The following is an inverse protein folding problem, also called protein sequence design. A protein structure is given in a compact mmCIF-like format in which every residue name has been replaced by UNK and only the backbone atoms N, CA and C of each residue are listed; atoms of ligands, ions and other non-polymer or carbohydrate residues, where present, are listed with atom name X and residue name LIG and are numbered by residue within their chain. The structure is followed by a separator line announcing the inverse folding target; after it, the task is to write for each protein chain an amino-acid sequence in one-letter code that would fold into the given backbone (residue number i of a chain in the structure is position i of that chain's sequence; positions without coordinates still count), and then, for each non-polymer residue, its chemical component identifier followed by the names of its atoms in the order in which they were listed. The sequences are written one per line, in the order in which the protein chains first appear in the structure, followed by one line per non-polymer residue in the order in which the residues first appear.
data_IF_620365349952
#
_entry.id   IF_620365349952
#
_cell.length_a   1.000
_cell.length_b   1.000
_cell.length_c   1.000
_cell.angle_alpha   90.00
_cell.angle_beta   90.00
_cell.angle_gamma   90.00
#
_symmetry.space_group_name_H-M   'P 1'
#
loop_
_entity.id
_entity.type
_entity.pdbx_description
1 polymer ?
#
# COMPACT_ATOMS: atom_id res chain seq x y z
N UNK A 1 4.04 -39.66 57.11
CA UNK A 1 2.72 -40.41 57.11
C UNK A 1 2.64 -39.38 55.91
N UNK A 2 2.35 -39.48 54.90
CA UNK A 2 1.73 -39.91 53.74
C UNK A 2 0.41 -38.72 52.94
N UNK A 3 0.65 -38.49 51.30
CA UNK A 3 0.10 -39.37 50.34
C UNK A 3 -1.21 -38.96 50.70
N UNK A 4 -1.98 -38.78 49.35
CA UNK A 4 -1.44 -38.66 47.76
C UNK A 4 -3.14 -38.35 47.00
N UNK A 5 -2.78 -37.55 46.56
CA UNK A 5 -3.81 -37.63 44.96
C UNK A 5 -5.33 -38.00 45.10
N UNK A 6 -5.82 -37.13 44.05
CA UNK A 6 -6.56 -37.21 42.76
C UNK A 6 -7.74 -36.58 42.21
N UNK A 7 -7.14 -36.27 41.06
CA UNK A 7 -7.28 -36.70 39.75
C UNK A 7 -8.42 -37.31 39.49
N UNK A 8 -9.36 -36.76 38.53
CA UNK A 8 -10.40 -37.02 37.43
C UNK A 8 -9.90 -36.85 36.35
N UNK A 9 -8.96 -37.28 35.46
CA UNK A 9 -9.09 -37.61 33.58
C UNK A 9 -10.24 -38.32 33.94
N UNK A 10 -11.04 -38.47 33.20
CA UNK A 10 -11.53 -38.85 32.37
C UNK A 10 -11.12 -39.49 30.65
N UNK A 11 -10.13 -40.09 30.63
CA UNK A 11 -9.48 -40.59 29.34
C UNK A 11 -9.71 -41.84 28.83
N UNK A 12 -10.43 -41.96 27.33
CA UNK A 12 -11.00 -43.13 26.84
C UNK A 12 -10.00 -43.18 25.95
N UNK A 13 -9.24 -44.66 25.81
CA UNK A 13 -8.53 -45.30 24.90
C UNK A 13 -8.91 -46.70 25.13
N UNK A 14 -9.18 -47.60 23.35
CA UNK A 14 -8.47 -47.50 22.24
C UNK A 14 -9.17 -48.32 21.75
N UNK A 15 -8.76 -48.65 20.30
CA UNK A 15 -7.59 -49.08 19.34
C UNK A 15 -7.97 -49.13 17.97
N UNK A 16 -7.04 -48.29 16.84
CA UNK A 16 -5.96 -49.19 16.05
C UNK A 16 -6.21 -48.69 14.78
N UNK A 17 -5.54 -48.37 13.85
CA UNK A 17 -4.18 -48.29 13.79
C UNK A 17 -3.46 -47.16 12.68
N UNK A 18 -2.50 -46.87 13.17
CA UNK A 18 -1.71 -45.70 12.72
C UNK A 18 -2.30 -44.19 13.08
N UNK A 19 -1.80 -43.50 13.81
CA UNK A 19 -1.00 -42.53 13.83
C UNK A 19 -0.96 -41.94 15.42
N UNK A 20 -0.02 -40.77 15.43
CA UNK A 20 0.13 -39.55 16.72
C UNK A 20 0.30 -40.11 17.60
N UNK A 21 1.98 -39.04 18.22
CA UNK A 21 2.30 -39.35 19.61
C UNK A 21 2.53 -38.04 19.82
N UNK A 22 1.80 -37.33 20.93
CA UNK A 22 2.00 -35.88 21.76
C UNK A 22 2.72 -35.93 22.55
N UNK A 23 3.87 -34.84 23.14
CA UNK A 23 4.62 -35.54 23.84
C UNK A 23 4.87 -33.65 24.37
N UNK A 24 4.39 -33.16 25.89
CA UNK A 24 4.84 -31.93 26.65
C UNK A 24 5.21 -31.80 27.62
N UNK A 25 6.15 -31.33 27.66
CA UNK A 25 7.43 -31.18 28.93
C UNK A 25 7.57 -29.13 28.68
N UNK A 26 7.10 -28.69 29.57
CA UNK A 26 8.86 -27.33 30.12
C UNK A 26 7.95 -27.09 32.06
N UNK A 27 9.35 -27.49 32.45
CA UNK A 27 9.66 -27.12 34.36
C UNK A 27 11.03 -26.29 34.17
N UNK A 28 11.70 -25.65 34.46
CA UNK A 28 13.00 -25.66 34.68
C UNK A 28 13.90 -24.50 33.96
N UNK A 29 14.02 -23.29 35.79
CA UNK A 29 15.11 -22.30 35.70
C UNK A 29 16.23 -22.16 35.59
N UNK A 30 17.09 -21.32 34.90
CA UNK A 30 18.24 -20.71 35.20
C UNK A 30 19.72 -21.35 34.61
N UNK A 31 20.23 -20.05 34.27
CA UNK A 31 21.82 -19.52 33.79
C UNK A 31 22.98 -20.72 33.69
N UNK A 32 23.42 -20.50 32.51
CA UNK A 32 25.07 -19.95 32.87
C UNK A 32 25.74 -20.03 30.98
N UNK A 33 26.48 -19.08 31.37
CA UNK A 33 27.28 -18.46 30.05
C UNK A 33 28.42 -19.74 29.64
N UNK A 34 28.95 -19.33 28.40
CA UNK A 34 30.52 -19.54 27.90
C UNK A 34 31.11 -20.93 27.09
N UNK A 35 31.82 -20.44 25.71
CA UNK A 35 31.75 -21.66 24.59
C UNK A 35 32.64 -22.56 24.29
N UNK A 36 32.48 -23.13 23.58
CA UNK A 36 33.49 -24.18 22.47
C UNK A 36 33.34 -23.96 20.83
N UNK A 37 34.77 -23.42 20.71
CA UNK A 37 35.27 -23.32 19.39
C UNK A 37 35.90 -24.69 18.70
N UNK A 38 35.16 -25.59 17.44
CA UNK A 38 36.09 -26.29 17.05
C UNK A 38 36.03 -25.97 15.13
N UNK A 39 37.07 -25.72 15.16
CA UNK A 39 37.52 -25.68 13.44
C UNK A 39 37.35 -27.51 13.16
N UNK A 40 37.01 -27.66 11.88
CA UNK A 40 37.70 -28.33 10.71
C UNK A 40 37.04 -27.87 9.40
N UNK A 41 38.11 -28.21 8.56
CA UNK A 41 38.38 -27.69 7.47
C UNK A 41 37.76 -28.57 6.33
N UNK A 42 37.22 -28.35 5.64
CA UNK A 42 37.22 -28.97 4.28
C UNK A 42 36.38 -28.20 2.95
N UNK A 43 37.55 -28.07 2.24
CA UNK A 43 37.26 -27.63 0.93
C UNK A 43 36.76 -28.85 0.02
N UNK A 44 35.07 -28.35 -0.88
CA UNK A 44 35.48 -28.93 -1.93
C UNK A 44 34.26 -27.80 -2.88
N UNK A 45 35.32 -27.14 -3.97
CA UNK A 45 34.77 -26.67 -5.08
C UNK A 45 33.65 -27.23 -5.34
N UNK A 46 32.29 -26.84 -6.23
CA UNK A 46 31.57 -26.52 -7.06
C UNK A 46 30.76 -25.88 -7.60
N UNK A 47 31.11 -25.06 -8.33
CA UNK A 47 29.61 -24.62 -9.17
C UNK A 47 28.64 -23.31 -9.11
N UNK A 48 29.31 -22.26 -9.10
CA UNK A 48 28.28 -21.22 -9.61
C UNK A 48 27.09 -21.70 -10.71
N UNK A 49 25.77 -21.96 -10.26
CA UNK A 49 24.66 -21.25 -11.34
C UNK A 49 24.11 -20.07 -11.02
N UNK A 50 24.45 -19.21 -11.52
CA UNK A 50 23.29 -18.03 -11.85
C UNK A 50 22.18 -17.95 -11.92
N UNK A 51 21.21 -17.97 -10.77
CA UNK A 51 19.42 -17.32 -10.93
C UNK A 51 19.81 -16.44 -11.59
N UNK A 52 19.17 -16.68 -12.73
CA UNK A 52 19.19 -15.12 -13.49
C UNK A 52 17.79 -14.37 -12.98
N UNK A 53 17.97 -13.31 -13.11
CA UNK A 53 17.39 -12.55 -12.97
C UNK A 53 16.43 -12.65 -13.87
N UNK A 54 14.64 -12.64 -13.43
CA UNK A 54 13.64 -12.91 -14.27
C UNK A 54 13.35 -11.64 -13.62
N UNK A 55 13.62 -10.53 -14.94
CA UNK A 55 13.24 -9.11 -15.35
C UNK A 55 11.50 -9.70 -15.96
N UNK A 56 10.94 -9.62 -14.93
CA UNK A 56 9.71 -8.97 -15.48
C UNK A 56 9.58 -7.96 -16.52
N UNK A 57 9.32 -7.63 -17.90
CA UNK A 57 9.39 -6.79 -18.47
C UNK A 57 7.60 -5.97 -18.46
N UNK A 58 7.57 -5.05 -17.80
CA UNK A 58 6.08 -4.88 -17.52
C UNK A 58 5.47 -3.45 -18.34
N UNK A 59 4.99 -3.55 -19.23
CA UNK A 59 4.36 -2.82 -19.91
C UNK A 59 3.57 -1.27 -19.46
N UNK A 60 4.45 -0.44 -20.50
CA UNK A 60 4.31 1.08 -19.84
C UNK A 60 2.60 1.48 -19.62
N UNK A 61 2.53 2.14 -17.84
CA UNK A 61 0.87 2.43 -17.67
C UNK A 61 0.63 4.23 -18.01
N UNK A 62 0.64 4.05 -19.49
CA UNK A 62 -0.10 5.34 -19.67
C UNK A 62 -1.61 5.21 -19.94
N UNK A 63 -2.54 5.96 -18.74
CA UNK A 63 -3.87 5.84 -18.73
C UNK A 63 -4.43 6.14 -17.62
N UNK A 64 -4.20 7.12 -16.90
CA UNK A 64 -4.93 7.41 -15.66
C UNK A 64 -4.86 9.20 -15.67
N UNK A 65 -5.23 9.46 -16.93
CA UNK A 65 -5.85 11.00 -16.61
C UNK A 65 -7.01 11.26 -17.46
N UNK A 66 -8.16 11.49 -16.24
CA UNK A 66 -9.49 12.24 -16.16
C UNK A 66 -10.69 12.38 -15.46
N UNK A 67 -10.73 13.18 -15.27
CA UNK A 67 -12.31 13.54 -14.89
C UNK A 67 -12.53 14.44 -15.47
N UNK A 68 -14.05 14.17 -16.19
CA UNK A 68 -14.31 14.55 -17.17
C UNK A 68 -15.60 15.57 -16.24
N UNK A 69 -15.43 16.68 -16.69
CA UNK A 69 -16.41 18.31 -16.01
C UNK A 69 -17.40 18.46 -17.23
N UNK A 70 -18.78 18.53 -16.78
CA UNK A 70 -19.98 18.38 -17.75
C UNK A 70 -19.97 19.76 -17.77
N UNK A 71 -19.65 20.61 -18.88
CA UNK A 71 -20.60 21.77 -19.42
C UNK A 71 -20.98 22.02 -20.42
N UNK A 72 -22.03 21.90 -20.64
CA UNK A 72 -22.93 22.19 -21.84
C UNK A 72 -22.41 23.66 -22.32
N UNK A 73 -22.33 23.41 -23.72
CA UNK A 73 -21.77 24.66 -24.32
C UNK A 73 -22.91 24.51 -25.58
N UNK A 74 -23.34 25.63 -26.04
CA UNK A 74 -24.49 25.79 -26.53
C UNK A 74 -23.76 25.67 -28.40
N UNK A 75 -24.85 25.03 -28.98
CA UNK A 75 -24.41 24.96 -30.83
C UNK A 75 -24.42 26.59 -30.93
N UNK A 76 -23.27 27.49 -31.61
CA UNK A 76 -23.07 28.50 -32.89
C UNK A 76 -23.04 27.97 -34.04
N UNK A 77 -23.95 27.72 -34.89
CA UNK A 77 -23.50 27.02 -36.56
C UNK A 77 -23.30 28.45 -37.05
N UNK A 78 -21.64 28.69 -37.43
CA UNK A 78 -21.24 29.14 -38.02
C UNK A 78 -20.85 29.08 -39.82
N UNK A 79 -21.95 29.12 -40.54
CA UNK A 79 -21.57 29.30 -42.22
C UNK A 79 -20.21 29.38 -42.80
N UNK A 80 -19.03 28.27 -43.05
CA UNK A 80 -18.35 28.86 -43.79
C UNK A 80 -18.75 29.28 -45.65
N UNK A 81 -18.26 30.55 -45.63
CA UNK A 81 -18.24 30.56 -47.00
C UNK A 81 -16.82 30.29 -47.61
N UNK A 82 -16.44 29.98 -48.49
CA UNK A 82 -15.29 29.36 -49.19
C UNK A 82 -15.70 30.21 -50.40
N UNK A 83 -14.49 31.40 -50.81
CA UNK A 83 -13.97 31.83 -52.01
C UNK A 83 -12.55 31.56 -52.24
N UNK A 84 -12.26 30.77 -53.13
CA UNK A 84 -11.23 30.74 -54.06
C UNK A 84 -10.74 32.10 -54.57
N UNK A 85 -9.57 32.16 -54.73
CA UNK A 85 -8.74 32.77 -55.52
C UNK A 85 -7.26 32.49 -55.84
N UNK A 86 -7.38 32.40 -57.12
CA UNK A 86 -6.08 31.85 -58.05
C UNK A 86 -4.83 32.77 -58.09
N UNK A 87 -3.91 31.99 -57.66
CA UNK A 87 -2.55 32.84 -57.54
C UNK A 87 -1.74 33.38 -59.43
N UNK A 88 -1.34 34.30 -58.98
CA UNK A 88 -0.72 34.83 -60.12
C UNK A 88 0.25 35.95 -59.87
N UNK A 89 1.78 35.61 -59.70
CA UNK A 89 3.08 36.09 -59.51
C UNK A 89 3.09 37.29 -60.77
N UNK A 90 3.52 38.61 -60.23
CA UNK A 90 4.54 39.42 -60.56
C UNK A 90 5.06 40.57 -59.96
N UNK A 91 6.95 40.47 -60.50
CA UNK A 91 7.81 40.84 -59.84
C UNK A 91 7.71 42.03 -59.52
N UNK A 92 7.87 43.26 -58.71
CA UNK A 92 8.95 44.49 -59.08
C UNK A 92 9.34 45.04 -57.06
N UNK A 93 10.48 45.19 -57.57
CA UNK A 93 11.18 45.93 -55.94
C UNK A 93 10.91 46.95 -55.92
N UNK A 94 10.80 47.64 -54.57
CA UNK A 94 11.15 48.61 -53.96
C UNK A 94 11.63 48.95 -52.67
N UNK A 95 12.55 49.70 -52.51
CA UNK A 95 13.36 49.96 -51.06
C UNK A 95 12.64 50.80 -50.25
N UNK A 96 12.63 50.68 -48.83
CA UNK A 96 12.28 51.57 -47.82
C UNK A 96 12.69 51.29 -46.47
N UNK A 97 13.62 51.47 -46.54
CA UNK A 97 14.01 51.29 -44.85
C UNK A 97 13.30 51.95 -44.02
N UNK A 98 12.58 51.38 -43.16
CA UNK A 98 12.35 51.65 -41.81
C UNK A 98 12.34 50.72 -40.74
N UNK A 99 13.10 51.58 -39.81
CA UNK A 99 13.57 50.97 -38.23
C UNK A 99 12.40 51.06 -37.82
N UNK A 100 12.07 49.85 -37.23
CA UNK A 100 11.31 49.45 -36.05
C UNK A 100 11.47 48.97 -34.56
N UNK A 101 11.80 50.14 -33.85
CA UNK A 101 12.15 50.14 -32.28
C UNK A 101 11.39 49.17 -32.01
N UNK A 102 11.58 47.64 -32.20
CA UNK A 102 10.75 46.49 -31.02
C UNK A 102 11.28 47.02 -29.59
N UNK A 103 10.10 47.80 -28.56
CA UNK A 103 9.80 47.62 -27.35
C UNK A 103 9.87 46.44 -27.00
N UNK A 104 10.47 45.70 -26.69
CA UNK A 104 10.38 44.25 -25.80
C UNK A 104 10.04 44.72 -24.53
N UNK A 105 8.56 44.91 -24.40
CA UNK A 105 7.96 44.93 -22.92
C UNK A 105 8.06 43.61 -22.51
N UNK A 106 8.83 42.90 -21.65
CA UNK A 106 9.15 41.72 -21.02
C UNK A 106 8.09 41.70 -19.80
N UNK A 107 6.80 41.32 -20.39
CA UNK A 107 5.74 40.38 -19.26
C UNK A 107 6.56 39.67 -18.60
N UNK A 108 7.27 39.86 -17.79
CA UNK A 108 7.52 38.43 -16.84
C UNK A 108 6.27 38.19 -16.32
N UNK A 109 5.88 36.96 -17.37
CA UNK A 109 4.76 36.22 -16.49
C UNK A 109 5.20 35.29 -15.62
N UNK A 110 4.84 36.16 -14.51
CA UNK A 110 4.88 35.52 -12.72
C UNK A 110 4.17 34.13 -12.59
N UNK A 111 4.68 33.07 -12.82
CA UNK A 111 4.12 31.93 -12.93
C UNK A 111 4.40 32.06 -10.94
N UNK A 112 2.82 32.11 -10.31
CA UNK A 112 2.64 32.39 -8.78
C UNK A 112 2.48 30.32 -8.82
N UNK A 113 3.24 29.80 -9.14
CA UNK A 113 3.11 28.37 -8.41
C UNK A 113 2.52 28.31 -7.24
N UNK A 114 1.19 27.87 -7.23
CA UNK A 114 0.31 27.27 -5.98
C UNK A 114 1.09 26.49 -4.98
N UNK A 115 1.29 27.57 -4.07
CA UNK A 115 1.92 26.51 -2.67
C UNK A 115 1.40 25.06 -2.20
N UNK A 116 2.02 23.97 -2.46
CA UNK A 116 1.75 22.61 -2.06
C UNK A 116 0.82 22.71 -1.37
N UNK A 117 -0.36 21.57 -1.33
CA UNK A 117 -1.52 21.54 -0.03
C UNK A 117 -0.59 20.90 0.87
N UNK A 118 -1.14 21.40 2.21
CA UNK A 118 -0.76 20.71 3.52
C UNK A 118 -0.95 19.36 3.21
N UNK A 119 -0.10 18.76 4.39
CA UNK A 119 -0.08 17.41 4.47
C UNK A 119 -1.96 16.86 5.36
N UNK A 120 -2.38 17.89 5.41
CA UNK A 120 -3.65 17.76 6.36
C UNK A 120 -4.51 17.64 4.86
N UNK A 121 -4.72 18.25 4.51
CA UNK A 121 -5.86 19.01 3.05
C UNK A 121 -5.39 17.43 2.23
N UNK A 122 -4.14 17.13 2.11
CA UNK A 122 -3.73 15.80 1.33
C UNK A 122 -4.55 14.29 1.99
N UNK A 123 -4.12 14.47 3.04
CA UNK A 123 -4.75 13.59 4.21
C UNK A 123 -6.46 13.27 3.93
N UNK A 124 -6.75 14.64 4.31
CA UNK A 124 -8.22 14.95 4.17
C UNK A 124 -9.05 14.29 2.76
N UNK A 125 -8.52 14.54 1.65
CA UNK A 125 -8.61 14.00 0.22
C UNK A 125 -8.48 12.93 0.04
N UNK A 126 -7.55 12.39 0.92
CA UNK A 126 -7.40 10.30 0.81
C UNK A 126 -8.63 9.60 1.40
N UNK A 127 -8.52 10.62 2.97
CA UNK A 127 -10.31 9.34 3.36
C UNK A 127 -11.25 9.80 2.58
N UNK A 128 -11.32 10.95 2.08
CA UNK A 128 -12.66 11.05 1.64
C UNK A 128 -12.89 10.68 0.05
N UNK A 129 -11.81 10.67 -0.64
CA UNK A 129 -11.82 9.14 -1.78
C UNK A 129 -12.09 7.98 -1.44
N UNK A 130 -11.32 7.53 -0.42
CA UNK A 130 -11.44 5.93 0.26
C UNK A 130 -12.52 5.96 0.21
N UNK A 131 -13.33 6.89 1.74
CA UNK A 131 -14.50 6.57 2.09
C UNK A 131 -15.91 6.57 0.66
N UNK A 132 -15.35 6.76 -0.16
CA UNK A 132 -16.49 6.74 -1.35
C UNK A 132 -16.60 5.70 -2.17
N UNK A 133 -15.79 4.52 -2.43
CA UNK A 133 -16.04 3.50 -2.99
C UNK A 133 -16.46 2.27 -2.67
N UNK A 134 -17.19 1.74 -3.60
CA UNK A 134 -17.89 0.76 -3.55
C UNK A 134 -17.21 -0.48 -4.61
N UNK A 135 -16.57 -1.81 -3.76
CA UNK A 135 -16.18 -2.30 -3.98
C UNK A 135 -16.46 -3.72 -3.42
N UNK A 136 -16.93 -4.95 -4.36
CA UNK A 136 -16.69 -6.28 -4.14
C UNK A 136 -15.94 -7.33 -4.99
N UNK A 137 -14.78 -7.40 -4.15
CA UNK A 137 -13.47 -7.95 -4.96
C UNK A 137 -13.32 -9.01 -4.65
N UNK A 138 -12.35 -10.55 -4.85
CA UNK A 138 -11.93 -11.54 -4.23
C UNK A 138 -10.40 -10.99 -4.49
N UNK A 139 -9.83 -11.48 -3.65
CA UNK A 139 -8.35 -11.76 -3.38
C UNK A 139 -7.80 -12.47 -2.23
N UNK A 140 -6.46 -12.22 -2.73
CA UNK A 140 -5.40 -13.82 -2.03
C UNK A 140 -4.07 -12.47 -1.00
N UNK A 141 -3.95 -13.04 0.12
CA UNK A 141 -2.77 -12.67 0.01
C UNK A 141 -1.69 -13.78 0.07
N UNK A 142 -0.66 -13.83 -0.37
CA UNK A 142 0.14 -14.65 -0.80
C UNK A 142 1.93 -15.03 -0.67
N UNK A 143 2.69 -15.47 0.56
CA UNK A 143 3.67 -15.20 0.72
C UNK A 143 4.57 -17.25 0.89
N UNK A 144 5.58 -16.85 0.26
CA UNK A 144 6.32 -18.12 -0.31
C UNK A 144 5.19 -18.90 -1.01
N UNK A 145 4.69 -20.40 -0.69
CA UNK A 145 3.75 -21.33 -0.65
C UNK A 145 2.00 -20.98 0.16
N UNK A 146 1.80 -20.36 0.59
CA UNK A 146 1.11 -19.89 1.71
C UNK A 146 0.00 -18.70 0.97
N UNK A 147 -0.66 -19.43 0.44
CA UNK A 147 -2.22 -19.02 -0.41
C UNK A 147 -3.35 -18.62 1.03
N UNK A 148 -3.79 -17.06 0.82
CA UNK A 148 -4.81 -17.05 1.81
C UNK A 148 -6.05 -16.21 1.10
N UNK A 149 -6.87 -16.53 0.95
CA UNK A 149 -8.11 -16.63 -0.16
C UNK A 149 -8.42 -15.14 1.07
N UNK A 150 -9.35 -13.82 0.50
CA UNK A 150 -10.31 -13.13 1.41
C UNK A 150 -11.29 -12.53 0.00
N UNK A 151 -12.36 -11.78 0.60
CA UNK A 151 -12.99 -11.38 -0.13
C UNK A 151 -13.16 -9.54 0.69
N UNK A 152 -13.24 -9.00 -0.25
CA UNK A 152 -13.06 -7.50 0.09
C UNK A 152 -14.25 -7.00 -0.42
N UNK A 153 -14.97 -6.46 0.47
CA UNK A 153 -16.17 -5.71 0.43
C UNK A 153 -16.18 -4.15 0.89
N UNK A 154 -16.19 -3.27 0.01
CA UNK A 154 -16.70 -1.73 0.65
C UNK A 154 -18.03 -1.37 0.24
N UNK A 155 -18.64 -0.66 1.41
CA UNK A 155 -19.79 -0.04 1.33
C UNK A 155 -19.36 1.55 1.40
N UNK A 156 -18.91 2.66 1.04
CA UNK A 156 -18.53 3.68 1.71
C UNK A 156 -17.59 4.16 2.42
N UNK A 157 -17.65 4.37 3.71
CA UNK A 157 -16.75 4.24 4.67
C UNK A 157 -16.48 2.78 5.46
N UNK A 158 -17.07 1.97 4.99
CA UNK A 158 -16.97 0.51 5.86
C UNK A 158 -16.30 -0.51 4.79
N UNK A 159 -15.41 -1.10 5.31
CA UNK A 159 -14.26 -1.88 4.27
C UNK A 159 -14.65 -3.25 5.21
N UNK A 160 -14.40 -4.20 4.74
CA UNK A 160 -15.18 -5.62 5.20
C UNK A 160 -14.16 -6.71 4.37
N UNK A 161 -13.14 -7.37 5.17
CA UNK A 161 -12.19 -8.16 4.88
C UNK A 161 -12.78 -9.10 5.77
N UNK A 162 -12.89 -10.55 4.55
CA UNK A 162 -13.93 -11.93 5.01
C UNK A 162 -12.84 -12.91 4.87
N UNK A 163 -12.27 -13.56 5.64
CA UNK A 163 -11.17 -14.51 5.28
C UNK A 163 -12.16 -15.89 5.55
N UNK A 164 -11.72 -17.10 5.12
CA UNK A 164 -11.85 -18.19 5.50
C UNK A 164 -10.72 -19.10 5.93
N UNK A 165 -10.98 -20.04 6.90
CA UNK A 165 -10.22 -21.21 7.41
C UNK A 165 -9.39 -20.89 8.13
N UNK A 166 -9.41 -19.94 9.57
CA UNK A 166 -10.60 -20.46 10.41
C UNK A 166 -11.59 -18.93 9.54
N UNK A 167 -13.00 -18.90 9.90
CA UNK A 167 -13.68 -17.95 9.23
C UNK A 167 -13.10 -16.80 10.05
N UNK A 168 -13.13 -15.35 9.73
CA UNK A 168 -13.08 -14.66 10.21
C UNK A 168 -13.00 -13.21 9.56
N UNK A 169 -14.07 -11.81 10.25
CA UNK A 169 -14.57 -10.65 9.34
C UNK A 169 -14.38 -9.90 10.34
N UNK A 170 -13.10 -8.83 9.98
CA UNK A 170 -13.10 -8.08 10.15
C UNK A 170 -13.52 -6.37 9.26
N UNK A 171 -13.84 -5.36 9.96
CA UNK A 171 -14.47 -4.65 9.49
C UNK A 171 -13.81 -3.03 10.02
N UNK A 172 -13.23 -2.87 8.98
CA UNK A 172 -12.78 -1.24 9.26
C UNK A 172 -13.98 0.01 8.92
N UNK A 173 -13.79 0.79 9.76
CA UNK A 173 -14.69 2.21 9.57
C UNK A 173 -13.51 3.08 9.23
N UNK A 174 -13.85 3.65 8.19
CA UNK A 174 -13.37 4.68 8.18
C UNK A 174 -14.14 6.39 8.51
N UNK A 175 -13.80 6.85 9.63
CA UNK A 175 -14.56 7.98 10.21
C UNK A 175 -13.97 9.50 9.84
N UNK A 176 -14.69 10.41 10.10
CA UNK A 176 -13.83 11.92 9.57
C UNK A 176 -12.82 12.10 10.74
N UNK A 177 -12.77 11.66 11.98
CA UNK A 177 -11.65 11.96 12.60
C UNK A 177 -10.23 10.86 13.08
N UNK A 178 -11.63 9.42 13.19
CA UNK A 178 -10.53 8.36 13.28
C UNK A 178 -10.55 7.24 12.17
N UNK A 179 -10.38 6.22 12.44
CA UNK A 179 -10.52 4.46 12.20
C UNK A 179 -10.40 3.98 12.87
N UNK A 180 -11.20 2.59 12.96
CA UNK A 180 -11.31 1.97 13.78
C UNK A 180 -11.59 0.18 13.32
N UNK A 181 -11.05 -0.61 13.69
CA UNK A 181 -10.93 -1.85 13.13
C UNK A 181 -12.23 -2.39 13.83
N UNK A 182 -12.69 -3.83 13.94
CA UNK A 182 -13.63 -4.15 14.54
C UNK A 182 -13.67 -5.79 14.14
N UNK A 183 -14.10 -6.70 15.22
CA UNK A 183 -14.08 -8.28 14.84
C UNK A 183 -15.70 -8.23 14.21
N UNK A 184 -16.58 -9.03 13.46
CA UNK A 184 -17.40 -9.30 13.29
C UNK A 184 -17.83 -10.69 13.35
N UNK A 185 -18.67 -11.12 14.61
CA UNK A 185 -19.51 -12.40 14.53
C UNK A 185 -20.48 -12.47 14.38
N UNK A 186 -21.18 -13.92 15.04
CA UNK A 186 -22.63 -14.09 15.40
C UNK A 186 -23.46 -13.47 15.98
N UNK A 187 -22.28 -12.89 17.32
CA UNK A 187 -23.15 -12.42 18.29
C UNK A 187 -23.20 -10.66 17.60
N UNK A 188 -22.49 -10.08 16.72
CA UNK A 188 -22.29 -8.55 16.47
C UNK A 188 -21.01 -8.13 16.10
N UNK A 189 -20.55 -6.99 15.92
CA UNK A 189 -19.32 -6.18 16.02
C UNK A 189 -19.14 -5.77 17.31
N UNK A 190 -17.52 -6.30 17.60
CA UNK A 190 -16.57 -6.15 18.43
C UNK A 190 -15.32 -4.80 18.17
N UNK A 191 -15.06 -4.03 19.08
CA UNK A 191 -14.02 -3.06 18.82
C UNK A 191 -12.30 -4.41 18.94
N UNK A 192 -11.94 -4.42 17.54
CA UNK A 192 -10.65 -5.26 17.79
C UNK A 192 -9.83 -4.69 18.81
N UNK A 193 -9.43 -6.10 19.93
CA UNK A 193 -8.30 -5.64 20.62
C UNK A 193 -6.86 -4.41 20.44
N UNK A 194 -6.82 -3.56 21.11
CA UNK A 194 -5.52 -2.59 20.60
C UNK A 194 -4.42 -3.26 20.85
N UNK A 195 -4.27 -3.97 21.96
CA UNK A 195 -2.95 -4.63 21.91
C UNK A 195 -2.50 -6.11 20.68
N UNK A 196 -3.53 -6.05 19.94
CA UNK A 196 -3.86 -7.29 19.35
C UNK A 196 -2.99 -6.59 17.92
N UNK A 197 -3.32 -5.39 17.62
CA UNK A 197 -2.71 -4.70 16.40
C UNK A 197 -1.99 -5.19 15.59
N UNK A 198 -0.52 -5.42 16.39
CA UNK A 198 1.09 -5.76 15.99
C UNK A 198 1.00 -7.14 15.58
N UNK A 199 -0.41 -7.92 15.77
CA UNK A 199 -0.59 -9.70 15.67
C UNK A 199 -0.55 -9.78 13.66
N UNK A 200 0.05 -10.66 13.56
CA UNK A 200 0.04 -11.00 12.06
C UNK A 200 -1.07 -11.84 11.20
N UNK A 201 -1.78 -11.76 10.28
CA UNK A 201 -2.62 -12.42 10.02
C UNK A 201 -2.61 -13.57 9.24
N UNK A 202 -2.61 -14.79 9.43
CA UNK A 202 -2.60 -15.92 9.38
C UNK A 202 -0.80 -15.72 8.46
N UNK A 203 -0.32 -15.43 9.78
CA UNK A 203 1.29 -15.86 9.49
C UNK A 203 2.19 -15.01 8.14
N UNK A 204 1.18 -14.09 7.86
CA UNK A 204 1.92 -13.37 6.76
C UNK A 204 2.72 -11.97 7.38
N UNK A 205 3.13 -11.28 6.28
CA UNK A 205 4.12 -9.89 6.81
C UNK A 205 3.02 -8.79 6.87
N UNK A 206 1.72 -9.41 6.75
CA UNK A 206 0.63 -7.96 6.96
C UNK A 206 -0.15 -8.61 8.75
N UNK A 207 -0.17 -7.05 9.08
CA UNK A 207 -0.70 -7.21 10.63
C UNK A 207 -1.85 -6.29 10.36
N UNK A 208 -2.67 -6.40 11.50
CA UNK A 208 -4.11 -5.85 11.85
C UNK A 208 -4.09 -4.50 11.75
N UNK A 209 -2.80 -3.99 12.43
CA UNK A 209 -2.49 -2.48 11.97
C UNK A 209 -2.38 -1.53 10.91
N UNK A 210 -1.95 -3.27 9.82
CA UNK A 210 -2.09 -2.40 8.27
C UNK A 210 -3.31 -2.38 8.09
N UNK A 211 -3.97 -3.34 8.37
CA UNK A 211 -5.55 -3.20 7.98
C UNK A 211 -6.49 -2.27 8.51
N UNK A 212 -5.41 -1.35 9.67
CA UNK A 212 -6.77 -0.70 10.42
C UNK A 212 -6.58 0.76 9.67
N UNK A 213 -5.33 1.53 9.18
CA UNK A 213 -5.30 2.31 8.22
C UNK A 213 -5.39 3.84 9.34
N UNK A 214 -4.99 3.05 10.68
CA UNK A 214 -4.65 4.57 12.01
C UNK A 214 -3.54 5.75 11.41
N UNK A 215 -2.68 5.72 10.36
CA UNK A 215 -1.71 6.15 10.28
C UNK A 215 -1.83 7.45 9.61
N UNK A 216 -3.29 7.33 8.70
CA UNK A 216 -4.15 8.03 7.90
C UNK A 216 -4.36 9.44 9.32
N UNK A 217 -4.63 9.23 9.97
CA UNK A 217 -5.02 10.21 11.30
C UNK A 217 -4.41 10.67 12.43
N UNK A 218 -3.15 10.46 12.10
CA UNK A 218 -1.96 10.82 12.90
C UNK A 218 -1.57 12.26 12.11
N UNK A 219 -1.52 13.14 14.01
CA UNK A 219 -2.01 14.59 14.30
C UNK A 219 -0.75 15.53 13.63
N UNK A 220 0.57 14.70 13.62
CA UNK A 220 1.67 14.94 13.25
C UNK A 220 2.41 14.21 11.98
N UNK A 221 1.42 15.49 10.67
CA UNK A 221 2.16 15.09 9.52
C UNK A 221 2.88 16.10 8.88
N UNK A 222 3.61 16.02 7.62
CA UNK A 222 4.05 17.38 6.61
C UNK A 222 4.37 16.60 5.28
N UNK A 223 4.60 17.40 4.74
CA UNK A 223 4.75 17.54 3.44
C UNK A 223 6.23 17.02 2.86
N UNK A 224 7.23 16.62 2.16
CA UNK A 224 8.48 16.16 2.29
C UNK A 224 8.61 16.91 0.87
N UNK A 225 7.75 16.62 -0.16
CA UNK A 225 8.06 16.84 -1.83
C UNK A 225 7.11 16.27 -2.31
N UNK A 226 7.76 16.04 -3.35
CA UNK A 226 7.51 15.04 -5.12
C UNK A 226 8.08 14.29 -5.22
N UNK A 227 7.53 13.00 -5.72
CA UNK A 227 8.72 12.09 -5.86
C UNK A 227 7.86 10.82 -7.29
N UNK A 228 8.29 10.37 -7.66
CA UNK A 228 8.21 9.29 -8.79
C UNK A 228 7.72 8.25 -8.29
N UNK A 229 6.24 7.21 -8.00
CA UNK A 229 6.92 5.78 -7.43
C UNK A 229 6.05 4.86 -8.77
N UNK A 230 7.77 4.77 -9.77
CA UNK A 230 7.12 3.75 -10.85
C UNK A 230 6.36 5.23 -11.60
N UNK A 231 5.75 5.20 -12.33
CA UNK A 231 5.12 6.42 -13.71
C UNK A 231 4.32 7.22 -12.76
N UNK A 232 3.93 6.90 -11.42
CA UNK A 232 3.04 7.73 -10.78
C UNK A 232 3.54 9.30 -10.13
N UNK A 233 3.31 10.42 -10.29
CA UNK A 233 3.82 11.33 -10.16
C UNK A 233 3.24 12.09 -8.49
N UNK A 234 3.91 11.47 -7.59
CA UNK A 234 3.15 11.68 -6.23
C UNK A 234 3.46 12.42 -5.08
N UNK A 235 2.72 12.88 -4.33
CA UNK A 235 3.19 13.80 -2.85
C UNK A 235 3.74 12.60 -1.49
N UNK A 236 5.36 12.62 -1.53
CA UNK A 236 6.02 12.12 -0.12
C UNK A 236 5.51 12.93 0.95
N UNK A 237 4.74 12.11 2.00
CA UNK A 237 4.45 12.56 3.47
C UNK A 237 5.07 11.93 4.35
N UNK A 238 5.95 12.61 5.12
CA UNK A 238 6.14 11.83 6.50
C UNK A 238 4.89 12.06 7.63
N UNK A 239 4.70 11.25 8.55
CA UNK A 239 3.79 10.61 9.47
C UNK A 239 4.19 10.62 10.50
N UNK A 240 4.05 11.18 11.55
CA UNK A 240 4.70 10.74 12.93
C UNK A 240 3.61 9.75 13.73
N UNK A 241 3.97 9.10 14.65
CA UNK A 241 3.05 8.66 15.41
C UNK A 241 3.00 8.88 16.64
N UNK A 242 1.51 9.49 17.48
CA UNK A 242 1.19 10.12 18.91
C UNK A 242 1.55 9.27 19.56
N UNK A 243 1.97 8.04 19.53
CA UNK A 243 2.38 6.86 20.82
C UNK A 243 2.82 5.63 20.22
N UNK A 244 3.49 5.38 21.66
CA UNK A 244 3.94 3.85 21.26
C UNK A 244 3.05 2.59 20.85
N UNK A 245 1.91 2.77 20.66
CA UNK A 245 0.43 2.18 20.73
C UNK A 245 0.46 1.48 19.17
N UNK A 246 1.67 1.68 18.08
CA UNK A 246 1.50 1.43 17.06
C UNK A 246 3.30 1.21 17.14
N UNK A 247 3.00 0.03 15.79
CA UNK A 247 4.16 -0.91 15.86
C UNK A 247 5.68 0.15 15.01
N UNK A 248 4.65 1.39 14.13
CA UNK A 248 5.78 2.25 13.51
C UNK A 248 5.36 3.46 14.20
N UNK A 249 6.67 4.22 14.25
CA UNK A 249 7.42 5.41 15.17
C UNK A 249 7.07 6.52 13.37
N UNK A 250 7.53 6.00 12.83
CA UNK A 250 7.00 7.06 11.34
C UNK A 250 6.64 6.12 10.43
N UNK A 251 5.93 6.67 8.96
CA UNK A 251 5.15 6.58 8.25
C UNK A 251 5.81 7.54 7.05
N UNK A 252 6.41 7.03 6.20
CA UNK A 252 6.41 8.08 4.83
C UNK A 252 5.49 7.00 3.78
N UNK A 253 4.50 7.97 3.67
CA UNK A 253 3.61 7.87 2.09
C UNK A 253 3.59 8.12 1.20
N UNK A 254 3.59 7.48 -0.11
CA UNK A 254 3.26 8.61 -1.06
C UNK A 254 2.15 8.24 -1.68
N UNK A 255 1.22 9.32 -2.12
CA UNK A 255 0.04 9.56 -2.40
C UNK A 255 -0.20 10.02 -4.16
N UNK A 256 -0.84 9.35 -4.59
CA UNK A 256 -1.18 9.67 -6.11
C UNK A 256 -1.71 10.96 -6.32
N UNK A 257 -0.95 12.00 -7.16
CA UNK A 257 -1.47 13.40 -7.09
C UNK A 257 -2.58 13.50 -7.80
N UNK A 258 -3.00 12.53 -8.95
CA UNK A 258 -4.29 12.35 -9.86
C UNK A 258 -5.19 12.03 -9.67
N UNK A 259 -5.19 10.80 -8.62
CA UNK A 259 -6.26 10.15 -8.21
C UNK A 259 -6.04 9.70 -6.81
N UNK A 260 -5.17 10.09 -5.89
CA UNK A 260 -5.24 10.15 -4.19
C UNK A 260 -4.99 8.47 -3.80
N UNK A 261 -4.57 8.18 -5.25
CA UNK A 261 -4.32 6.34 -4.13
C UNK A 261 -3.10 6.31 -3.68
N UNK A 262 -2.84 5.62 -2.79
CA UNK A 262 -1.67 5.01 -1.78
C UNK A 262 -0.79 4.16 -2.58
N UNK A 263 0.21 4.40 -3.41
CA UNK A 263 1.23 3.96 -4.52
C UNK A 263 2.40 3.53 -3.44
N UNK A 264 3.10 3.71 -2.44
CA UNK A 264 3.84 3.33 -1.69
C UNK A 264 3.23 3.58 0.03
N UNK A 265 3.83 2.95 0.68
CA UNK A 265 3.99 3.16 2.83
C UNK A 265 5.28 2.38 2.81
N UNK A 266 6.06 3.21 3.46
CA UNK A 266 7.35 2.49 4.47
C UNK A 266 7.25 2.79 6.19
N UNK A 267 7.34 2.02 7.05
CA UNK A 267 6.91 2.14 8.17
C UNK A 267 8.22 1.65 8.81
N UNK A 268 8.29 2.77 9.76
CA UNK A 268 10.11 2.65 10.65
C UNK A 268 9.55 2.43 11.92
N UNK A 269 10.51 1.40 12.23
CA UNK A 269 10.01 1.30 13.74
C UNK A 269 10.73 2.64 14.91
N UNK A 270 11.04 2.44 16.16
CA UNK A 270 10.55 3.18 17.28
C UNK A 270 12.84 3.47 17.63
N UNK A 271 13.48 2.47 16.35
CA UNK A 271 14.65 2.70 16.38
C UNK A 271 15.29 3.52 15.15
N UNK A 272 13.83 4.03 14.43
CA UNK A 272 14.12 4.51 13.20
C UNK A 272 14.68 3.82 12.04
N UNK A 273 14.41 2.65 12.43
CA UNK A 273 14.82 1.25 10.93
C UNK A 273 13.62 0.76 10.32
N UNK A 274 13.84 0.79 9.07
CA UNK A 274 12.74 0.45 7.79
C UNK A 274 12.49 -1.08 8.40
N UNK A 275 11.08 -1.13 9.00
CA UNK A 275 10.48 -2.54 8.89
C UNK A 275 9.75 -2.95 8.47
N UNK A 276 8.65 -2.17 7.47
CA UNK A 276 7.93 -2.51 6.33
C UNK A 276 8.07 -1.58 4.75
N UNK A 277 7.40 -2.30 4.15
CA UNK A 277 7.36 -1.05 2.78
C UNK A 277 6.20 -2.40 2.13
N UNK A 278 5.12 -1.24 1.99
CA UNK A 278 4.01 -1.73 1.11
C UNK A 278 4.25 -0.73 -0.32
N UNK A 279 3.58 -1.40 -1.14
CA UNK A 279 4.36 -0.45 -2.47
C UNK A 279 3.35 -1.37 -3.99
N UNK A 280 2.18 -0.78 -4.44
CA UNK A 280 1.50 -1.26 -6.05
C UNK A 280 2.21 -0.88 -6.61
N UNK A 281 2.42 -2.68 -6.98
CA UNK A 281 3.10 -3.20 -8.02
C UNK A 281 2.33 -3.34 -9.79
N UNK A 282 1.01 -3.59 -9.52
CA UNK A 282 0.48 -3.00 -10.62
C UNK A 282 -1.31 -2.73 -10.76
N UNK A 283 -2.06 -2.19 -11.40
CA UNK A 283 -2.99 -2.02 -11.47
C UNK A 283 -4.15 -2.43 -12.40
N UNK A 284 -5.75 -2.78 -12.38
CA UNK A 284 -6.11 -3.37 -13.35
C UNK A 284 -7.59 -2.66 -13.56
N UNK A 285 -8.04 -2.64 -14.78
CA UNK A 285 -9.33 -2.02 -15.03
C UNK A 285 -10.71 -3.14 -14.84
N UNK A 286 -11.31 -2.97 -13.86
CA UNK A 286 -12.64 -3.30 -13.84
C UNK A 286 -13.76 -2.35 -13.92
N UNK A 287 -14.98 -2.81 -14.67
CA UNK A 287 -15.85 -1.85 -15.18
C UNK A 287 -15.75 -0.54 -15.17
N UNK A 288 -14.48 -0.04 -16.18
CA UNK A 288 -13.83 1.00 -16.49
C UNK A 288 -13.54 1.85 -14.90
N UNK A 289 -13.25 1.25 -14.42
CA UNK A 289 -12.43 2.27 -12.70
C UNK A 289 -11.45 0.96 -12.66
N UNK A 290 -9.69 1.88 -12.32
CA UNK A 290 -9.01 1.34 -12.27
C UNK A 290 -8.77 0.75 -10.39
N UNK A 291 -8.06 -0.36 -10.48
CA UNK A 291 -8.15 -0.84 -8.72
C UNK A 291 -6.99 -1.78 -9.16
N UNK A 292 -6.52 -1.77 -7.79
CA UNK A 292 -5.09 -2.28 -6.95
C UNK A 292 -5.58 -3.74 -7.77
N UNK A 293 -3.97 -4.62 -8.24
CA UNK A 293 -4.19 -5.49 -8.82
C UNK A 293 -3.30 -6.08 -8.17
N UNK A 294 -2.22 -6.20 -7.80
CA UNK A 294 -1.14 -6.39 -6.84
C UNK A 294 -0.35 -5.39 -6.23
N UNK A 295 -0.01 -5.48 -5.23
CA UNK A 295 0.25 -5.19 -3.77
C UNK A 295 1.74 -6.01 -3.31
N UNK A 296 2.96 -5.47 -3.04
CA UNK A 296 4.26 -6.21 -2.73
C UNK A 296 4.10 -5.41 -1.34
N UNK A 297 4.63 -6.38 -0.37
CA UNK A 297 4.58 -6.01 1.12
C UNK A 297 6.37 -6.70 1.63
N UNK A 298 6.30 -5.61 1.88
CA UNK A 298 7.81 -6.36 2.15
C UNK A 298 8.29 -6.25 3.59
N UNK A 299 8.98 -7.23 4.77
CA UNK A 299 9.55 -6.45 5.83
C UNK A 299 10.41 -7.28 5.58
N UNK A 300 11.26 -5.93 6.65
CA UNK A 300 12.80 -5.66 6.13
C UNK A 300 13.50 -6.34 7.26
N UNK A 301 14.94 -6.91 7.83
CA UNK A 301 15.70 -7.20 9.11
C UNK A 301 16.34 -5.66 9.43
N UNK A 302 15.98 -5.67 11.00
CA UNK A 302 15.78 -4.38 11.48
C UNK A 302 17.54 -3.77 11.45
N UNK A 303 17.32 -2.68 11.04
CA UNK A 303 19.14 -1.77 10.22
C UNK A 303 19.51 -2.34 9.12
N UNK A 304 19.06 -2.76 7.71
CA UNK A 304 19.60 -3.51 6.85
C UNK A 304 18.22 -2.90 5.57
N UNK A 305 19.13 -3.18 4.61
CA UNK A 305 18.22 -3.63 3.06
C UNK A 305 17.80 -5.28 2.80
N UNK A 306 17.91 -6.25 4.10
CA UNK A 306 17.63 -7.69 3.73
C UNK A 306 16.08 -7.40 3.58
N UNK A 307 15.57 -7.73 2.67
CA UNK A 307 13.69 -8.65 2.80
C UNK A 307 13.94 -9.75 3.65
N UNK A 308 13.45 -9.61 4.75
CA UNK A 308 13.35 -11.36 5.24
C UNK A 308 11.91 -11.47 5.02
N UNK A 309 10.84 -11.13 4.70
CA UNK A 309 9.85 -11.48 4.27
C UNK A 309 9.28 -10.87 3.26
N UNK A 310 8.54 -11.61 2.55
CA UNK A 310 7.56 -10.72 1.02
C UNK A 310 6.07 -11.36 0.95
N UNK A 311 5.75 -10.59 1.19
CA UNK A 311 3.83 -10.93 0.72
C UNK A 311 3.33 -10.12 -0.26
N UNK A 312 2.76 -10.76 -1.33
CA UNK A 312 2.03 -10.08 -2.19
C UNK A 312 0.11 -10.45 -1.68
N UNK A 313 -0.26 -9.21 -1.87
CA UNK A 313 -1.61 -8.59 -1.77
C UNK A 313 -2.57 -8.43 -3.39
N UNK A 314 -3.12 -9.85 -3.56
CA UNK A 314 -3.30 -9.81 -5.21
C UNK A 314 -4.98 -9.83 -5.12
N UNK A 315 -5.59 -8.79 -6.07
CA UNK A 315 -6.96 -8.55 -6.43
C UNK A 315 -7.03 -9.91 -7.79
N UNK A 316 -8.37 -10.66 -7.68
CA UNK A 316 -8.69 -11.05 -8.57
C UNK A 316 -9.54 -10.79 -9.72
N UNK A 317 -9.68 -11.04 -10.59
CA UNK A 317 -10.75 -10.51 -12.15
C UNK A 317 -11.98 -11.41 -11.44
#
# INVERSE_FOLDING_TARGET
MNKSRNGLVHCWLIKGNRDWSMRVNSIGLRFNRYPSNKQTRGNHEARMTSEANDECQVSNIEGMTNPEAVASRQNLRMVRSSFEHSSLFRHSSFVIRHLVLAICLAVTLSTRGQSPPSAKDILASVRMMESRQQIDLQGQLRQNDVVIPFRLVQNGPLIRYSFSNPDETLQLRLGENSSRLDVVSDAGTEKFAGSKLNERIRDTSVTYEDLAFKFLYWPAARVLGEEKVRTRNCWKLQLRAPSRESQYSNVLLWVDKASGALMRMEGYDWNAQLAKRFEVVSAQKIEKRWFLKQMRIEEFKPGTSHVEARTYLEIKK
#
